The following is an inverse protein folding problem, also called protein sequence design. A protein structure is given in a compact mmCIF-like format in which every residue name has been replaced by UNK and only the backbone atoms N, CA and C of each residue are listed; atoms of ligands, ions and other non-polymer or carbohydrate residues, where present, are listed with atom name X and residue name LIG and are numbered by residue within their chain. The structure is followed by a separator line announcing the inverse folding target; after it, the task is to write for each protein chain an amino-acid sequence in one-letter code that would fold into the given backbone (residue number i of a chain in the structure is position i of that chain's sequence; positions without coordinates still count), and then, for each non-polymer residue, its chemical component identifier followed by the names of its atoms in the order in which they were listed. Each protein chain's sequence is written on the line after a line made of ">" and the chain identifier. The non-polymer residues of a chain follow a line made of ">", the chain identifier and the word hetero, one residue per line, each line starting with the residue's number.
data_IF_613655093588
#
_entry.id   IF_613655093588
#
_cell.length_a   1.000
_cell.length_b   1.000
_cell.length_c   1.000
_cell.angle_alpha   90.00
_cell.angle_beta   90.00
_cell.angle_gamma   90.00
#
_symmetry.space_group_name_H-M   'P 1'
#
loop_
_entity.id
_entity.type
_entity.pdbx_description
1 polymer ?
#
# COMPACT_ATOMS: atom_id res chain seq x y z
N UNK A 1 6.32 1.45 0.17
CA UNK A 1 7.69 2.25 0.07
C UNK A 1 8.10 2.35 -1.51
N UNK A 2 8.55 0.94 -1.72
CA UNK A 2 9.00 0.79 -3.47
C UNK A 2 7.96 1.66 -4.20
N UNK A 3 6.91 1.95 -4.30
CA UNK A 3 6.54 2.50 -5.53
C UNK A 3 6.64 3.88 -5.16
N UNK A 4 6.93 4.48 -3.92
CA UNK A 4 7.42 5.81 -3.46
C UNK A 4 8.86 6.18 -3.88
N UNK A 5 9.46 5.72 -3.65
CA UNK A 5 10.96 5.39 -3.72
C UNK A 5 11.03 5.58 -5.62
N UNK A 6 10.34 4.59 -6.28
CA UNK A 6 10.93 4.65 -7.62
C UNK A 6 9.87 5.86 -8.19
N UNK A 7 9.37 6.17 -7.96
CA UNK A 7 8.14 7.57 -8.24
C UNK A 7 8.80 8.68 -7.88
N UNK A 8 9.60 8.53 -6.80
CA UNK A 8 10.36 9.97 -6.57
C UNK A 8 11.73 10.03 -7.19
N UNK A 9 11.95 8.97 -8.02
CA UNK A 9 13.68 8.43 -8.14
C UNK A 9 14.56 8.54 -7.61
N UNK A 10 14.04 7.72 -6.59
CA UNK A 10 15.07 7.27 -5.06
C UNK A 10 15.83 5.87 -5.70
N UNK A 11 17.21 5.42 -5.67
CA UNK A 11 17.95 4.61 -5.66
C UNK A 11 18.11 4.01 -4.21
N UNK A 12 17.39 2.48 -4.29
CA UNK A 12 17.78 2.15 -2.65
C UNK A 12 18.18 0.80 -2.93
N UNK A 13 18.69 -0.22 -2.05
CA UNK A 13 19.02 -1.94 -2.35
C UNK A 13 18.07 -2.57 -1.54
N UNK A 14 18.30 -3.84 -2.25
CA UNK A 14 17.03 -4.62 -1.61
C UNK A 14 17.57 -5.90 -0.97
N UNK A 15 17.83 -5.92 0.64
CA UNK A 15 18.39 -7.22 0.72
C UNK A 15 16.88 -8.29 1.09
N UNK A 16 17.04 -9.65 0.26
CA UNK A 16 16.16 -10.34 0.21
C UNK A 16 16.48 -11.42 1.05
N UNK A 17 15.66 -11.49 2.22
CA UNK A 17 15.81 -12.51 3.63
C UNK A 17 14.76 -13.43 2.89
N UNK A 18 15.59 -15.00 3.28
CA UNK A 18 14.71 -16.28 2.58
C UNK A 18 14.11 -16.66 3.65
N UNK A 19 13.34 -17.58 3.95
CA UNK A 19 12.73 -17.96 4.51
C UNK A 19 13.65 -18.91 5.91
N UNK A 20 14.55 -19.79 5.11
CA UNK A 20 15.53 -20.48 6.07
C UNK A 20 16.47 -19.36 6.61
N UNK A 21 16.60 -18.40 5.90
CA UNK A 21 17.73 -17.34 6.70
C UNK A 21 16.98 -16.64 7.86
N UNK A 22 15.89 -16.17 7.63
CA UNK A 22 14.73 -15.60 9.29
C UNK A 22 14.61 -16.63 10.13
N UNK A 23 14.82 -18.35 10.08
CA UNK A 23 14.02 -19.16 10.54
C UNK A 23 15.68 -19.52 11.52
N UNK A 24 16.59 -19.10 10.60
CA UNK A 24 18.25 -19.28 11.74
C UNK A 24 17.81 -18.28 13.19
N UNK A 25 17.15 -17.35 12.94
CA UNK A 25 17.17 -16.54 14.77
C UNK A 25 18.11 -15.28 14.66
N UNK A 26 19.07 -15.34 14.21
CA UNK A 26 19.75 -14.61 14.54
C UNK A 26 19.40 -13.35 14.24
N UNK A 27 19.21 -12.65 12.73
CA UNK A 27 18.65 -11.60 11.94
C UNK A 27 17.63 -11.54 12.61
N UNK A 28 16.16 -12.15 12.80
CA UNK A 28 15.00 -12.29 13.96
C UNK A 28 15.30 -11.15 15.01
N UNK A 29 16.08 -11.68 15.92
CA UNK A 29 16.78 -11.38 17.36
C UNK A 29 17.72 -10.09 17.28
N UNK A 30 17.92 -9.38 16.09
CA UNK A 30 18.64 -8.36 15.63
C UNK A 30 17.63 -7.09 15.21
N UNK A 31 16.41 -7.50 14.87
CA UNK A 31 15.58 -6.81 14.84
C UNK A 31 14.32 -6.20 15.93
N UNK A 32 14.49 -5.00 15.94
CA UNK A 32 13.61 -4.09 17.21
C UNK A 32 12.21 -5.07 17.39
N UNK A 33 11.62 -5.53 16.68
CA UNK A 33 10.02 -6.04 16.90
C UNK A 33 10.00 -7.39 16.63
N UNK A 34 11.47 -8.19 15.90
CA UNK A 34 11.43 -9.16 15.64
C UNK A 34 10.82 -10.15 14.76
N UNK A 35 10.59 -8.44 13.49
CA UNK A 35 9.54 -8.58 12.56
C UNK A 35 10.64 -7.87 11.24
N UNK A 36 10.24 -8.40 9.80
CA UNK A 36 10.43 -7.61 8.67
C UNK A 36 9.09 -6.74 8.31
N UNK A 37 9.53 -5.25 7.73
CA UNK A 37 10.71 -4.90 6.54
C UNK A 37 11.77 -4.15 7.88
N UNK A 38 13.28 -4.27 7.43
CA UNK A 38 13.81 -3.19 8.50
C UNK A 38 14.23 -2.31 7.08
N UNK A 39 14.75 -1.20 7.67
CA UNK A 39 14.74 0.21 6.39
C UNK A 39 16.32 0.82 7.26
N UNK A 40 16.87 1.06 6.38
CA UNK A 40 17.98 1.88 7.09
C UNK A 40 17.99 3.10 5.51
N UNK A 41 18.66 4.63 6.30
CA UNK A 41 18.70 5.46 5.30
C UNK A 41 20.04 6.52 6.49
N UNK A 42 21.33 6.01 5.66
CA UNK A 42 21.97 7.10 6.43
C UNK A 42 22.53 6.34 7.64
N UNK A 43 22.55 7.60 8.54
CA UNK A 43 22.84 7.38 9.99
C UNK A 43 21.81 7.88 10.87
N UNK A 44 20.17 8.67 10.24
CA UNK A 44 19.60 9.94 10.49
C UNK A 44 17.89 9.16 11.01
N UNK A 45 17.37 9.95 11.99
CA UNK A 45 16.36 10.18 12.36
C UNK A 45 15.27 10.99 11.59
N UNK A 46 13.66 11.04 11.48
CA UNK A 46 12.98 12.17 11.03
C UNK A 46 12.82 13.45 11.08
N UNK A 47 11.79 14.42 10.75
CA UNK A 47 11.21 15.31 10.83
C UNK A 47 10.38 15.52 10.05
N UNK A 48 8.99 16.02 10.45
CA UNK A 48 7.48 16.03 10.29
C UNK A 48 7.84 17.50 9.44
N UNK A 49 5.86 17.65 8.07
CA UNK A 49 6.17 18.91 7.62
C UNK A 49 5.50 19.78 8.29
N UNK A 50 5.43 21.09 7.70
CA UNK A 50 5.23 22.50 8.41
C UNK A 50 3.62 22.55 8.29
N UNK A 51 2.73 22.09 7.86
CA UNK A 51 1.19 21.79 7.98
C UNK A 51 0.33 20.78 8.90
N UNK A 52 0.09 21.20 10.19
CA UNK A 52 -0.59 20.38 10.83
C UNK A 52 -1.84 19.76 10.32
N UNK A 53 -2.63 20.71 9.73
CA UNK A 53 -3.93 19.99 9.49
C UNK A 53 -3.57 18.38 8.01
N UNK A 54 -3.06 19.27 6.37
CA UNK A 54 -3.22 18.31 6.16
C UNK A 54 -2.02 16.82 6.53
N UNK A 55 -1.10 17.09 7.01
CA UNK A 55 -0.80 16.20 7.82
C UNK A 55 -1.28 15.22 9.07
N UNK A 56 -2.40 16.15 9.63
CA UNK A 56 -3.28 14.78 10.30
C UNK A 56 -4.35 14.36 9.31
N UNK A 57 -4.34 14.73 8.59
CA UNK A 57 -5.37 14.27 7.37
C UNK A 57 -4.60 12.90 6.95
N UNK A 58 -3.34 13.06 5.96
CA UNK A 58 -2.78 12.03 5.99
C UNK A 58 -2.56 11.03 6.94
N UNK A 59 -2.27 11.06 7.91
CA UNK A 59 -2.10 10.02 9.26
C UNK A 59 -3.47 9.00 9.28
N UNK A 60 -4.67 10.10 9.15
CA UNK A 60 -6.08 9.57 9.33
C UNK A 60 -6.45 8.67 7.89
N UNK A 61 -5.62 8.83 7.19
CA UNK A 61 -6.08 8.12 5.30
C UNK A 61 -5.01 6.83 5.92
N UNK A 62 -3.41 7.10 6.42
CA UNK A 62 -2.76 5.90 6.15
C UNK A 62 -3.51 5.05 7.34
N UNK A 63 -3.82 5.21 8.09
CA UNK A 63 -4.62 4.59 10.08
C UNK A 63 -5.42 4.02 9.06
N UNK A 64 -6.78 4.78 8.07
CA UNK A 64 -7.56 3.72 7.21
C UNK A 64 -7.01 3.08 6.34
N UNK A 65 -6.01 2.99 5.67
CA UNK A 65 -5.50 1.88 4.83
C UNK A 65 -4.72 0.82 5.40
N UNK A 66 -3.70 0.89 6.58
CA UNK A 66 -3.36 -0.16 7.12
C UNK A 66 -4.95 -0.88 8.32
N UNK A 67 -5.87 -0.18 8.80
CA UNK A 67 -6.84 -1.31 9.37
C UNK A 67 -7.31 -2.23 8.09
N UNK A 68 -8.10 -1.65 7.07
CA UNK A 68 -7.94 -2.75 5.79
C UNK A 68 -6.95 -3.53 5.38
N UNK A 69 -5.69 -3.18 5.37
CA UNK A 69 -4.62 -3.84 5.34
C UNK A 69 -4.35 -5.32 6.25
N UNK A 70 -4.43 -4.83 7.65
CA UNK A 70 -4.50 -6.01 8.53
C UNK A 70 -5.45 -6.74 8.24
N UNK A 71 -6.84 -6.49 7.91
CA UNK A 71 -8.21 -7.26 7.98
C UNK A 71 -7.26 -8.18 6.54
N UNK A 72 -7.00 -7.49 5.26
CA UNK A 72 -6.46 -7.97 4.59
C UNK A 72 -5.47 -9.44 4.91
N UNK A 73 -4.63 -8.91 5.32
CA UNK A 73 -3.54 -9.85 5.94
C UNK A 73 -3.58 -11.23 6.61
N UNK A 74 -5.04 -11.01 7.36
CA UNK A 74 -6.25 -11.79 8.33
C UNK A 74 -6.49 -12.62 7.24
N UNK A 75 -7.22 -12.41 6.40
CA UNK A 75 -7.53 -13.31 5.11
C UNK A 75 -6.95 -13.88 4.61
N UNK A 76 -5.78 -13.36 4.02
CA UNK A 76 -4.48 -14.06 3.14
C UNK A 76 -4.22 -15.28 4.35
N UNK A 77 -3.60 -15.04 4.92
CA UNK A 77 -2.99 -15.84 6.03
C UNK A 77 -3.28 -16.94 6.49
N UNK A 78 -4.74 -16.64 7.07
CA UNK A 78 -5.67 -17.08 8.25
C UNK A 78 -6.65 -18.48 7.77
N UNK A 79 -7.63 -17.40 6.78
CA UNK A 79 -8.86 -17.57 6.46
C UNK A 79 -9.24 -17.55 5.28
N UNK A 80 -8.74 -17.75 4.17
CA UNK A 80 -8.62 -17.52 2.88
C UNK A 80 -9.85 -18.62 2.56
N UNK A 81 -9.85 -19.62 2.10
CA UNK A 81 -10.94 -20.65 1.60
C UNK A 81 -12.18 -19.97 2.07
N UNK A 82 -12.82 -20.12 3.82
CA UNK A 82 -13.83 -20.10 3.90
C UNK A 82 -14.10 -18.22 4.49
N UNK A 83 -13.25 -17.29 4.25
CA UNK A 83 -13.20 -16.27 4.76
C UNK A 83 -13.62 -15.22 3.37
N UNK A 84 -13.75 -15.38 2.01
CA UNK A 84 -13.25 -14.67 0.86
C UNK A 84 -14.12 -14.33 0.51
N UNK A 85 -15.49 -14.78 0.67
CA UNK A 85 -16.63 -14.56 0.08
C UNK A 85 -17.56 -13.69 1.29
N UNK A 86 -17.25 -13.62 2.06
CA UNK A 86 -17.70 -12.81 3.47
C UNK A 86 -16.96 -11.74 3.06
N UNK A 87 -15.57 -11.70 3.17
CA UNK A 87 -14.28 -10.25 3.03
C UNK A 87 -15.40 -9.78 1.85
N UNK A 88 -14.94 -10.17 0.78
CA UNK A 88 -15.71 -9.31 -0.54
C UNK A 88 -16.83 -8.89 -0.36
N UNK A 89 -17.96 -9.43 0.19
CA UNK A 89 -18.98 -8.79 0.25
C UNK A 89 -19.00 -7.77 1.14
N UNK A 90 -18.21 -7.53 2.47
CA UNK A 90 -18.22 -6.05 3.30
C UNK A 90 -16.97 -5.17 2.25
N UNK A 91 -15.90 -5.61 1.66
CA UNK A 91 -15.33 -4.87 0.90
C UNK A 91 -15.70 -3.70 -0.02
N UNK A 92 -17.11 -3.43 -0.40
CA UNK A 92 -17.42 -1.86 -0.79
C UNK A 92 -17.53 -1.29 0.13
N UNK A 93 -18.32 -1.47 1.05
CA UNK A 93 -18.24 -0.49 3.01
C UNK A 93 -16.55 -0.15 3.48
N UNK A 94 -15.89 -1.19 3.09
CA UNK A 94 -14.13 -0.82 3.58
C UNK A 94 -13.45 0.14 2.41
N UNK A 95 -13.81 0.35 1.31
CA UNK A 95 -13.68 1.32 0.65
C UNK A 95 -13.89 2.68 0.05
N UNK A 96 -15.34 2.96 0.45
CA UNK A 96 -16.42 3.92 0.31
C UNK A 96 -16.08 5.15 0.79
N UNK A 97 -15.15 5.49 2.10
CA UNK A 97 -14.33 6.06 2.89
C UNK A 97 -13.24 6.58 2.23
N UNK A 98 -12.39 6.21 1.32
CA UNK A 98 -11.55 6.56 0.48
C UNK A 98 -12.18 7.39 -1.00
N UNK A 99 -13.66 6.94 -1.60
CA UNK A 99 -14.03 7.43 -2.41
C UNK A 99 -14.42 8.93 -1.67
N UNK A 100 -14.90 8.66 -0.49
CA UNK A 100 -16.16 9.70 -0.03
C UNK A 100 -14.54 10.95 0.27
N UNK A 101 -13.59 10.76 0.89
CA UNK A 101 -12.40 11.23 0.82
C UNK A 101 -12.07 11.87 -1.02
N UNK A 102 -11.53 11.10 -1.95
CA UNK A 102 -11.04 11.85 -3.10
C UNK A 102 -12.46 13.02 -3.61
N UNK A 103 -13.89 12.69 -3.16
CA UNK A 103 -14.93 13.46 -3.62
C UNK A 103 -15.16 14.91 -2.82
N UNK A 104 -14.25 14.96 -1.84
CA UNK A 104 -14.08 15.63 -1.29
C UNK A 104 -13.06 17.11 -1.33
N UNK A 105 -12.01 16.19 -2.00
CA UNK A 105 -10.63 16.63 -2.16
C UNK A 105 -10.64 17.03 -3.85
N UNK A 106 -10.60 18.59 -4.64
CA UNK A 106 -11.10 18.96 -6.18
C UNK A 106 -11.89 17.75 -7.06
N UNK A 107 -12.80 17.14 -6.45
CA UNK A 107 -13.81 16.51 -7.21
C UNK A 107 -13.00 15.25 -7.76
N UNK A 108 -11.89 14.53 -6.63
CA UNK A 108 -10.97 12.92 -6.96
C UNK A 108 -10.08 13.99 -8.01
N UNK A 109 -10.11 14.57 -8.34
CA UNK A 109 -9.13 15.07 -9.39
C UNK A 109 -7.50 15.47 -8.88
N UNK A 110 -7.24 15.72 -7.92
CA UNK A 110 -5.89 15.80 -6.96
C UNK A 110 -5.57 14.48 -6.49
N UNK A 111 -5.16 14.60 -5.19
CA UNK A 111 -4.31 13.07 -4.32
C UNK A 111 -5.37 12.84 -3.47
N UNK A 112 -4.88 11.99 -2.33
CA UNK A 112 -6.18 11.70 -1.55
C UNK A 112 -5.79 12.87 -0.72
N UNK A 113 -4.80 13.70 -0.21
CA UNK A 113 -5.79 14.69 0.48
C UNK A 113 -4.21 15.80 -0.13
N UNK A 114 -5.18 16.91 -0.30
CA UNK A 114 -4.05 18.00 -1.01
C UNK A 114 -3.94 18.08 -2.23
N UNK A 115 -2.86 18.70 -3.40
CA UNK A 115 -2.58 19.08 -4.39
C UNK A 115 -1.21 18.21 -4.45
N UNK A 116 -0.36 17.65 -3.76
CA UNK A 116 0.72 17.19 -3.69
C UNK A 116 0.69 15.87 -3.29
N UNK A 117 1.43 15.09 -4.11
CA UNK A 117 1.51 13.43 -3.65
C UNK A 117 2.30 13.05 -2.43
N UNK A 118 1.51 12.23 -1.74
CA UNK A 118 2.33 11.67 -0.22
C UNK A 118 2.37 10.38 -0.05
N UNK A 119 2.74 10.19 1.03
CA UNK A 119 2.76 8.50 1.26
C UNK A 119 1.27 8.11 1.31
N UNK A 120 0.73 8.65 1.86
CA UNK A 120 -0.23 7.69 2.15
C UNK A 120 -1.08 7.38 0.36
N UNK A 121 -0.88 8.16 -0.41
CA UNK A 121 -1.14 8.10 -1.67
C UNK A 121 -0.82 6.72 -2.37
N UNK A 122 0.48 6.37 -1.91
CA UNK A 122 1.40 5.11 -2.92
C UNK A 122 0.90 4.13 -1.76
N UNK A 123 0.71 4.01 -0.59
CA UNK A 123 -0.13 3.27 0.55
C UNK A 123 -1.73 2.59 -0.35
N UNK A 124 -2.23 3.43 -0.07
CA UNK A 124 -3.97 3.75 -0.90
C UNK A 124 -3.67 2.90 -2.33
N UNK A 125 -2.68 2.96 -2.78
CA UNK A 125 -2.79 2.47 -4.53
C UNK A 125 -2.21 1.11 -4.44
N UNK A 126 -1.22 0.80 -3.06
CA UNK A 126 -1.38 -0.43 -3.18
C UNK A 126 -2.13 -1.35 -2.69
N UNK A 127 -2.68 -0.79 -1.65
CA UNK A 127 -3.97 -1.34 -1.34
C UNK A 127 -5.29 -1.69 -2.20
N UNK A 128 -5.62 -0.56 -3.22
CA UNK A 128 -6.33 -0.58 -4.02
C UNK A 128 -5.84 -1.93 -5.02
N UNK A 129 -4.89 -1.92 -5.41
CA UNK A 129 -4.02 -2.86 -6.72
C UNK A 129 -4.54 -4.47 -6.10
N UNK A 130 -3.57 -4.65 -4.81
CA UNK A 130 -3.76 -5.86 -4.50
C UNK A 130 -5.39 -6.56 -4.26
N UNK A 131 -6.50 -5.30 -3.70
CA UNK A 131 -7.44 -6.15 -4.09
C UNK A 131 -8.56 -5.90 -5.46
N UNK A 132 -7.67 -5.31 -5.89
CA UNK A 132 -8.59 -5.70 -7.37
C UNK A 132 -7.65 -6.71 -8.24
N UNK A 133 -6.52 -7.74 -7.37
CA UNK A 133 -6.43 -8.93 -7.65
C UNK A 133 -7.53 -9.65 -6.68
N UNK A 134 -7.25 -9.70 -5.84
CA UNK A 134 -8.53 -10.30 -4.81
C UNK A 134 -9.54 -10.06 -5.66
N UNK A 135 -9.99 -9.76 -6.01
CA UNK A 135 -12.04 -8.99 -6.43
C UNK A 135 -11.88 -8.20 -7.75
N UNK A 136 -11.59 -8.74 -8.52
CA UNK A 136 -11.49 -7.85 -10.29
C UNK A 136 -12.77 -6.55 -9.90
N UNK A 137 -13.53 -6.74 -9.76
CA UNK A 137 -14.98 -5.54 -9.65
C UNK A 137 -14.86 -4.78 -8.84
N UNK A 138 -13.96 -4.85 -7.74
CA UNK A 138 -13.88 -4.15 -6.27
C UNK A 138 -14.10 -2.85 -6.34
N UNK A 139 -13.57 -2.11 -7.50
CA UNK A 139 -13.66 -0.51 -7.99
C UNK A 139 -14.67 0.16 -8.74
N UNK A 140 -15.63 -1.48 -9.58
CA UNK A 140 -16.34 -0.50 -10.81
C UNK A 140 -17.68 0.07 -10.37
N UNK A 141 -18.06 0.59 -8.82
CA UNK A 141 -18.61 1.12 -8.44
C UNK A 141 -17.98 2.28 -7.78
N UNK A 142 -16.91 2.21 -7.82
CA UNK A 142 -16.15 3.62 -6.81
C UNK A 142 -15.67 4.36 -8.39
N UNK A 143 -15.99 5.13 -9.43
CA UNK A 143 -15.56 6.13 -10.07
C UNK A 143 -14.23 6.78 -9.90
N UNK A 144 -14.31 7.44 -8.70
CA UNK A 144 -12.87 8.34 -8.42
C UNK A 144 -11.83 7.12 -8.27
N UNK A 145 -12.01 6.30 -7.19
CA UNK A 145 -11.01 5.40 -7.16
C UNK A 145 -10.57 5.25 -8.30
N UNK A 146 -11.38 4.33 -9.07
CA UNK A 146 -11.04 3.87 -10.29
C UNK A 146 -10.12 4.63 -11.24
N UNK A 147 -10.25 5.69 -11.49
CA UNK A 147 -9.53 6.80 -11.93
C UNK A 147 -8.24 7.40 -11.21
N UNK A 148 -8.41 7.05 -10.22
CA UNK A 148 -6.78 7.55 -9.02
C UNK A 148 -5.98 6.11 -9.37
N UNK A 149 -6.21 4.78 -9.30
CA UNK A 149 -5.65 4.31 -9.59
C UNK A 149 -4.70 4.22 -10.92
N UNK A 150 -5.52 4.83 -12.01
CA UNK A 150 -5.14 4.69 -13.29
C UNK A 150 -4.75 5.66 -13.46
N UNK A 151 -4.41 7.66 -13.10
CA UNK A 151 -4.11 8.29 -13.01
C UNK A 151 -2.38 8.11 -12.31
N UNK A 152 -2.77 7.75 -11.03
CA UNK A 152 -1.46 7.03 -10.04
C UNK A 152 -0.42 6.29 -11.11
N UNK A 153 -1.09 5.08 -11.66
CA UNK A 153 -0.16 3.91 -12.15
C UNK A 153 0.34 4.38 -13.51
N UNK A 154 -0.21 5.54 -14.18
CA UNK A 154 0.23 5.83 -15.37
C UNK A 154 1.24 7.12 -15.52
N UNK A 155 1.51 7.93 -13.99
CA UNK A 155 3.08 8.40 -13.66
C UNK A 155 3.97 7.51 -14.71
N UNK A 156 5.22 8.47 -15.06
CA UNK A 156 5.92 7.28 -16.00
C UNK A 156 6.84 6.56 -14.95
N UNK A 157 7.86 7.22 -14.03
CA UNK A 157 8.50 6.11 -13.45
C UNK A 157 7.64 5.57 -12.13
N UNK A 158 6.30 5.68 -11.86
CA UNK A 158 5.98 4.57 -11.16
C UNK A 158 5.48 3.52 -12.29
N UNK A 159 4.93 3.71 -13.12
CA UNK A 159 4.25 2.89 -14.69
C UNK A 159 5.42 1.94 -15.31
N UNK A 160 6.88 2.43 -15.06
CA UNK A 160 8.31 1.47 -15.34
C UNK A 160 8.15 0.54 -13.98
N UNK A 161 8.40 0.93 -13.07
CA UNK A 161 8.58 0.35 -12.00
C UNK A 161 7.46 -0.91 -11.65
N UNK A 162 6.01 -0.36 -11.90
CA UNK A 162 5.11 -1.26 -12.26
C UNK A 162 4.71 -2.67 -13.07
N UNK A 163 5.38 -2.13 -14.06
CA UNK A 163 5.72 -3.04 -15.12
C UNK A 163 7.20 -3.78 -15.28
N UNK A 164 8.57 -3.63 -14.00
CA UNK A 164 9.62 -4.21 -14.02
C UNK A 164 9.19 -5.62 -13.22
N UNK A 165 10.35 -6.40 -14.19
CA UNK A 165 10.67 -7.55 -13.51
C UNK A 165 11.03 -7.77 -11.96
N UNK A 166 11.65 -6.78 -11.16
CA UNK A 166 11.34 -6.55 -9.47
C UNK A 166 9.85 -6.62 -9.02
N UNK A 167 8.98 -6.21 -10.30
CA UNK A 167 7.73 -5.91 -9.38
C UNK A 167 7.13 -7.26 -9.44
N UNK A 168 6.86 -7.44 -10.92
CA UNK A 168 5.87 -8.43 -12.02
C UNK A 168 6.00 -10.11 -11.04
N UNK A 169 7.48 -10.03 -10.78
CA UNK A 169 7.93 -11.53 -10.71
C UNK A 169 7.85 -11.72 -9.08
N UNK A 170 7.69 -10.52 -8.46
CA UNK A 170 7.23 -10.63 -6.89
C UNK A 170 6.18 -11.10 -6.58
N UNK A 171 5.86 -12.70 -5.61
CA UNK A 171 4.58 -12.38 -5.37
C UNK A 171 3.58 -11.70 -4.48
N UNK A 172 2.30 -11.22 -4.31
CA UNK A 172 2.13 -10.03 -3.77
C UNK A 172 2.45 -10.70 -1.76
N UNK A 173 2.01 -12.05 -1.72
CA UNK A 173 2.25 -12.50 -0.43
C UNK A 173 2.97 -13.62 -0.38
N UNK A 174 3.42 -13.82 0.91
CA UNK A 174 4.33 -14.83 1.16
C UNK A 174 4.02 -16.48 0.62
N UNK A 175 2.58 -16.84 0.87
CA UNK A 175 2.01 -18.10 1.25
C UNK A 175 1.45 -18.11 -0.05
N UNK A 176 1.81 -17.43 -1.78
CA UNK A 176 0.96 -17.96 -2.70
C UNK A 176 -0.47 -17.34 -2.80
N UNK A 177 -1.10 -17.05 -2.14
CA UNK A 177 -2.65 -16.60 -2.03
C UNK A 177 -2.06 -15.27 -1.97
N UNK A 178 -3.35 -14.24 -3.17
CA UNK A 178 -3.71 -13.23 -3.67
C UNK A 178 -5.03 -13.04 -3.77
#
# INVERSE_FOLDING_TARGET
>A
MRMLLADQGQSWKEEVVTMETWMKGSLKASCLYGQLPKFQDGDLTLYQSNDQQEVALLDVVNDGVEDLRCKYALLIYTNYEAGKKEYVKALPGYLKPFETLLSQNEGGQAFIVGNQISFADYNLLDLLLIHQVLAPSCLDSFPLLSAYVARLSARPKLKAFLSSPEHVNRPINGNGKQ
#
